data_IF_974490431234
#
_entry.id   IF_974490431234
#
_cell.length_a   1.000
_cell.length_b   1.000
_cell.length_c   1.000
_cell.angle_alpha   90.00
_cell.angle_beta   90.00
_cell.angle_gamma   90.00
#
_symmetry.space_group_name_H-M   'P 1'
#
loop_
_entity.id
_entity.type
_entity.pdbx_description
1 polymer ?
#
# COMPACT_ATOMS: atom_id res chain seq x y z
N UNK A 1 -49.37 52.41 -2.22
CA UNK A 1 -48.57 51.17 -2.02
C UNK A 1 -48.46 50.22 -2.41
N UNK A 2 -49.06 49.41 -3.68
CA UNK A 2 -48.22 48.15 -4.61
C UNK A 2 -48.41 46.89 -3.75
N UNK A 3 -49.78 46.05 -4.19
CA UNK A 3 -49.67 45.28 -5.36
C UNK A 3 -48.63 43.82 -5.50
N UNK A 4 -49.16 43.01 -6.13
CA UNK A 4 -49.21 41.56 -5.94
C UNK A 4 -48.36 40.65 -6.67
N UNK A 5 -48.54 39.25 -6.37
CA UNK A 5 -48.26 38.15 -7.54
C UNK A 5 -47.39 37.67 -6.44
N UNK A 6 -47.57 36.22 -6.25
CA UNK A 6 -47.76 35.10 -7.02
C UNK A 6 -46.59 33.79 -7.77
N UNK A 7 -46.83 32.41 -7.10
CA UNK A 7 -46.00 31.73 -7.05
C UNK A 7 -45.52 31.01 -8.94
N UNK A 8 -44.55 30.92 -8.79
CA UNK A 8 -44.38 30.03 -10.12
C UNK A 8 -43.20 29.22 -9.87
N UNK A 9 -43.72 27.39 -10.42
CA UNK A 9 -43.64 26.37 -10.49
C UNK A 9 -42.87 26.07 -11.56
N UNK A 10 -41.37 25.69 -12.10
CA UNK A 10 -41.38 25.29 -13.54
C UNK A 10 -40.90 23.87 -13.68
N UNK A 11 -41.57 23.65 -14.40
CA UNK A 11 -41.25 21.87 -14.60
C UNK A 11 -40.35 21.44 -15.71
N UNK A 12 -39.44 20.66 -15.73
CA UNK A 12 -39.05 19.81 -17.10
C UNK A 12 -39.48 19.63 -18.19
N UNK A 13 -39.45 19.70 -19.48
CA UNK A 13 -39.53 18.41 -20.60
C UNK A 13 -38.62 18.25 -21.47
N UNK A 14 -38.20 17.30 -21.85
CA UNK A 14 -37.02 16.71 -22.72
C UNK A 14 -37.69 16.89 -24.15
N UNK A 15 -36.62 16.71 -25.45
CA UNK A 15 -37.43 16.38 -26.85
C UNK A 15 -35.96 15.16 -27.30
N UNK A 16 -36.71 14.30 -28.28
CA UNK A 16 -36.48 13.23 -29.12
C UNK A 16 -35.83 13.18 -30.34
N UNK A 17 -34.41 12.36 -30.27
CA UNK A 17 -34.39 11.42 -31.56
C UNK A 17 -35.18 11.69 -32.68
N UNK A 18 -33.94 11.67 -33.92
CA UNK A 18 -34.19 10.88 -35.22
C UNK A 18 -33.00 11.68 -36.07
N UNK A 19 -31.83 10.21 -36.42
CA UNK A 19 -31.78 9.18 -37.36
C UNK A 19 -32.07 9.63 -38.90
N UNK A 20 -31.57 9.44 -39.67
CA UNK A 20 -31.28 9.24 -41.29
C UNK A 20 -29.98 9.70 -41.62
N UNK A 21 -28.95 8.88 -42.44
CA UNK A 21 -28.93 7.88 -43.26
C UNK A 21 -28.32 7.94 -44.80
N UNK A 22 -27.68 7.38 -45.63
CA UNK A 22 -27.31 7.44 -46.57
C UNK A 22 -25.84 8.02 -47.63
N UNK A 23 -25.48 6.98 -47.58
CA UNK A 23 -24.49 6.63 -48.83
C UNK A 23 -23.93 7.77 -49.96
N UNK A 24 -22.77 8.01 -50.27
CA UNK A 24 -21.81 7.80 -51.19
C UNK A 24 -22.02 8.01 -52.40
N UNK A 25 -21.15 9.32 -52.89
CA UNK A 25 -20.60 8.73 -54.70
C UNK A 25 -19.37 9.69 -54.32
N UNK A 26 -18.29 9.12 -55.78
CA UNK A 26 -17.21 9.20 -56.28
C UNK A 26 -17.08 10.12 -57.03
N UNK A 27 -15.82 10.81 -57.71
CA UNK A 27 -15.40 10.51 -59.26
C UNK A 27 -14.80 12.41 -59.39
N UNK A 28 -13.25 12.28 -58.96
CA UNK A 28 -12.61 13.04 -59.95
C UNK A 28 -12.44 14.67 -60.30
N UNK A 29 -11.06 14.87 -60.30
CA UNK A 29 -10.11 15.65 -61.23
C UNK A 29 -8.83 15.96 -60.57
N UNK A 30 -7.28 15.54 -60.81
CA UNK A 30 -6.44 15.68 -62.26
C UNK A 30 -6.05 16.90 -62.15
N UNK A 31 -4.95 17.06 -61.51
CA UNK A 31 -3.74 17.93 -62.03
C UNK A 31 -4.01 18.95 -63.14
N UNK A 32 -3.85 20.78 -62.44
CA UNK A 32 -2.31 21.30 -63.02
C UNK A 32 -1.41 22.23 -62.04
N UNK A 33 0.11 21.83 -62.38
CA UNK A 33 1.35 22.64 -61.68
C UNK A 33 1.32 24.31 -62.06
N UNK A 34 2.11 24.74 -61.17
CA UNK A 34 3.43 25.60 -60.67
C UNK A 34 3.37 25.96 -59.54
N UNK A 35 4.93 25.67 -59.12
CA UNK A 35 5.84 26.65 -59.32
C UNK A 35 5.99 27.72 -58.81
N UNK A 36 6.38 28.05 -57.47
CA UNK A 36 7.58 29.21 -57.18
C UNK A 36 8.22 28.48 -56.30
N UNK A 37 9.31 28.83 -56.12
CA UNK A 37 10.09 29.12 -54.98
C UNK A 37 10.19 29.70 -53.44
N UNK A 38 10.67 29.07 -52.21
CA UNK A 38 11.11 30.14 -50.79
C UNK A 38 12.07 29.34 -50.12
N UNK A 39 13.03 30.33 -50.53
CA UNK A 39 13.89 30.42 -49.12
C UNK A 39 14.31 28.91 -47.97
N UNK A 40 15.56 28.67 -48.21
CA UNK A 40 16.03 27.61 -47.02
C UNK A 40 16.32 28.56 -45.77
N UNK A 41 15.63 29.31 -44.90
CA UNK A 41 15.62 29.69 -43.66
C UNK A 41 16.88 28.48 -42.65
N UNK A 42 17.72 28.65 -42.53
CA UNK A 42 18.77 27.98 -41.68
C UNK A 42 18.37 28.78 -40.34
N UNK A 43 17.73 28.32 -39.32
CA UNK A 43 17.43 28.50 -38.14
C UNK A 43 18.79 27.81 -37.46
N UNK A 44 19.94 28.75 -37.20
CA UNK A 44 20.87 28.33 -36.30
C UNK A 44 19.77 28.36 -34.57
N UNK A 45 19.74 27.29 -34.68
CA UNK A 45 19.16 26.72 -33.24
C UNK A 45 20.55 26.25 -32.45
N UNK A 46 21.27 27.65 -32.09
CA UNK A 46 21.87 27.49 -30.94
C UNK A 46 20.87 26.59 -29.64
N UNK A 47 21.18 25.78 -29.08
CA UNK A 47 20.32 24.75 -27.95
C UNK A 47 21.40 25.35 -27.11
N UNK A 48 20.85 26.78 -26.59
CA UNK A 48 20.98 26.97 -25.23
C UNK A 48 21.18 26.14 -24.31
N UNK A 49 21.65 25.28 -23.75
CA UNK A 49 22.00 24.14 -22.66
C UNK A 49 21.88 25.03 -21.48
N UNK A 50 20.70 25.17 -21.29
CA UNK A 50 20.21 26.10 -20.17
C UNK A 50 20.65 24.95 -19.20
N UNK A 51 22.08 24.97 -18.14
CA UNK A 51 21.85 24.11 -16.97
C UNK A 51 20.54 24.56 -15.83
N UNK A 52 19.78 23.68 -16.41
CA UNK A 52 19.03 23.15 -15.40
C UNK A 52 19.18 23.39 -13.60
N UNK A 53 18.99 24.63 -13.19
CA UNK A 53 19.62 24.88 -11.48
C UNK A 53 19.22 23.91 -10.83
N UNK A 54 19.78 22.63 -9.98
CA UNK A 54 19.83 21.43 -9.46
C UNK A 54 18.98 22.03 -8.68
N UNK A 55 18.08 21.43 -8.35
CA UNK A 55 16.77 22.07 -6.88
C UNK A 55 18.04 21.50 -5.83
N UNK A 56 18.24 22.22 -4.32
CA UNK A 56 18.78 22.79 -3.85
C UNK A 56 18.52 21.02 -2.42
N UNK A 57 17.27 21.01 -2.82
CA UNK A 57 16.55 20.17 -1.68
C UNK A 57 17.12 18.43 -1.91
N UNK A 58 16.84 18.39 -3.74
CA UNK A 58 17.41 16.98 -4.31
C UNK A 58 18.46 16.45 -4.29
N UNK A 59 19.31 18.00 -4.16
CA UNK A 59 21.11 17.84 -3.80
C UNK A 59 21.08 17.47 -2.38
N UNK A 60 20.61 18.34 -1.40
CA UNK A 60 20.51 17.63 -0.22
C UNK A 60 20.16 15.96 0.25
N UNK A 61 19.14 15.98 -0.58
CA UNK A 61 18.88 14.55 -0.09
C UNK A 61 20.20 13.73 -1.19
N UNK A 62 20.35 13.58 -2.20
CA UNK A 62 21.38 12.84 -2.99
C UNK A 62 22.81 12.82 -1.68
N UNK A 63 23.22 13.87 -1.24
CA UNK A 63 24.54 13.92 -0.43
C UNK A 63 23.89 12.97 1.18
N UNK A 64 22.74 13.45 1.03
CA UNK A 64 22.34 12.19 2.67
C UNK A 64 22.61 10.15 2.41
N UNK A 65 22.00 10.46 1.13
CA UNK A 65 22.22 9.18 0.51
C UNK A 65 23.30 8.46 -0.08
N UNK A 66 23.84 9.14 -0.19
CA UNK A 66 25.92 9.19 -0.46
C UNK A 66 26.15 9.10 0.50
N UNK A 67 26.32 9.79 1.50
CA UNK A 67 26.84 9.47 3.44
C UNK A 67 26.40 8.43 3.60
N UNK A 68 24.93 7.64 3.64
CA UNK A 68 24.41 6.15 3.94
C UNK A 68 25.21 5.30 3.27
N UNK A 69 25.36 5.28 1.66
CA UNK A 69 25.84 4.44 1.00
C UNK A 69 27.47 4.00 1.23
N UNK A 70 28.15 5.12 1.42
CA UNK A 70 28.95 5.03 1.72
C UNK A 70 29.50 4.80 3.24
N UNK A 71 28.66 4.38 4.26
CA UNK A 71 28.63 4.06 5.39
C UNK A 71 29.38 5.29 6.98
N UNK A 72 29.90 6.35 6.03
CA UNK A 72 30.37 7.64 6.67
C UNK A 72 28.93 8.28 7.51
N UNK A 73 27.40 8.06 7.37
CA UNK A 73 27.00 8.38 8.21
C UNK A 73 26.57 8.21 9.58
N UNK A 74 27.60 8.52 10.75
CA UNK A 74 27.25 7.65 11.97
C UNK A 74 27.02 9.11 13.01
N UNK A 75 25.55 9.28 13.24
CA UNK A 75 24.94 10.27 14.37
C UNK A 75 25.18 10.12 15.51
N UNK A 76 26.25 8.61 15.89
CA UNK A 76 26.08 8.62 17.18
C UNK A 76 26.98 9.82 18.26
N UNK A 77 28.20 10.35 17.59
CA UNK A 77 28.68 11.28 18.23
C UNK A 77 27.78 12.87 18.40
N UNK A 78 28.05 13.74 19.71
CA UNK A 78 27.39 14.85 19.44
C UNK A 78 27.99 15.55 18.56
N UNK A 79 29.41 15.71 18.07
CA UNK A 79 29.56 16.87 16.82
C UNK A 79 29.02 16.79 16.16
N UNK A 80 29.44 15.42 15.42
CA UNK A 80 29.06 14.77 13.99
C UNK A 80 27.58 15.07 13.65
N UNK A 81 26.64 14.89 14.78
CA UNK A 81 24.77 14.87 15.16
C UNK A 81 24.92 16.85 14.23
N UNK A 82 25.68 17.11 15.57
CA UNK A 82 25.39 18.42 15.29
C UNK A 82 25.88 19.26 13.81
N UNK A 83 26.65 19.08 13.23
CA UNK A 83 27.13 19.52 11.90
C UNK A 83 26.27 18.81 10.79
N UNK A 84 25.73 17.57 11.20
CA UNK A 84 24.84 17.22 10.14
C UNK A 84 23.42 18.21 10.16
N UNK A 85 22.80 18.40 11.48
CA UNK A 85 21.86 19.25 11.30
C UNK A 85 21.72 20.65 10.87
N UNK A 86 23.01 21.07 11.61
CA UNK A 86 23.34 22.41 11.17
C UNK A 86 23.63 22.76 9.55
N UNK A 87 23.72 21.41 8.90
CA UNK A 87 23.76 21.53 6.93
C UNK A 87 22.43 21.64 6.87
N UNK A 88 21.66 20.00 7.23
CA UNK A 88 20.46 19.80 6.67
C UNK A 88 18.77 19.83 7.19
N UNK A 89 19.30 20.49 8.61
CA UNK A 89 17.76 21.00 9.33
C UNK A 89 16.82 21.57 8.22
N UNK A 90 17.25 22.87 7.16
CA UNK A 90 16.16 23.16 6.80
C UNK A 90 15.79 22.67 5.34
N UNK A 91 15.99 21.50 5.19
CA UNK A 91 15.70 20.46 4.14
C UNK A 91 14.79 20.00 4.47
N UNK A 92 14.90 19.02 5.68
CA UNK A 92 14.48 17.61 5.99
C UNK A 92 12.90 18.19 6.11
N UNK A 93 12.16 18.88 6.09
CA UNK A 93 10.39 18.34 6.07
C UNK A 93 10.42 19.25 4.72
N UNK A 94 11.58 19.49 3.65
CA UNK A 94 10.86 19.94 2.60
C UNK A 94 10.77 18.70 1.67
N UNK A 95 10.22 18.51 0.64
CA UNK A 95 9.72 18.16 -1.17
C UNK A 95 10.24 18.28 -1.94
N UNK A 96 10.66 17.05 -2.59
CA UNK A 96 11.58 17.17 -3.99
C UNK A 96 10.41 16.95 -5.04
N UNK A 97 10.69 16.83 -5.81
CA UNK A 97 9.72 16.25 -7.07
C UNK A 97 8.68 15.29 -6.74
N UNK A 98 7.46 15.24 -7.49
CA UNK A 98 6.46 14.10 -6.83
C UNK A 98 6.16 14.73 -5.34
N UNK A 99 6.32 15.40 -4.73
CA UNK A 99 5.94 15.61 -3.55
C UNK A 99 6.69 14.15 -3.07
N UNK A 100 7.69 14.43 -3.22
CA UNK A 100 8.34 13.37 -2.14
C UNK A 100 9.49 13.87 -1.10
N UNK A 101 9.11 13.47 0.15
CA UNK A 101 10.20 14.30 1.13
C UNK A 101 11.28 12.96 1.44
N UNK A 102 12.09 13.30 2.45
CA UNK A 102 13.12 12.65 2.90
C UNK A 102 12.85 10.84 2.64
N UNK A 103 11.32 10.55 3.90
CA UNK A 103 11.36 9.14 3.96
C UNK A 103 10.78 8.27 2.48
N UNK A 104 10.25 9.16 1.90
CA UNK A 104 9.61 8.63 0.39
C UNK A 104 11.08 8.08 -0.35
N UNK A 105 12.15 9.29 -0.26
CA UNK A 105 13.08 9.06 -1.04
C UNK A 105 13.75 7.78 -0.72
N UNK A 106 14.03 7.75 0.71
CA UNK A 106 15.29 6.65 1.35
C UNK A 106 14.01 5.09 0.99
N UNK A 107 12.77 5.19 0.88
CA UNK A 107 12.00 4.22 0.55
C UNK A 107 12.37 3.58 -0.59
N UNK A 108 12.10 4.48 -1.80
CA UNK A 108 12.31 4.55 -3.32
C UNK A 108 14.08 3.88 -3.74
N UNK A 109 14.85 4.41 -2.99
CA UNK A 109 16.36 4.37 -3.03
C UNK A 109 16.89 2.87 -2.93
N UNK A 110 17.27 2.36 -4.17
CA UNK A 110 18.00 1.27 -4.49
C UNK A 110 19.18 1.05 -3.20
N UNK A 111 19.60 1.53 -2.52
CA UNK A 111 20.67 2.09 -1.29
C UNK A 111 20.77 0.84 -0.46
N UNK A 112 21.98 0.31 0.45
CA UNK A 112 21.51 -0.11 1.62
C UNK A 112 20.95 0.37 3.40
N UNK A 113 20.11 -0.05 3.42
CA UNK A 113 19.43 -0.60 4.32
C UNK A 113 20.13 -0.77 5.70
N UNK A 114 20.96 0.22 5.82
CA UNK A 114 22.03 -0.26 6.79
C UNK A 114 22.17 0.20 8.61
N UNK A 115 23.23 0.78 9.19
CA UNK A 115 23.16 1.07 10.84
C UNK A 115 23.21 2.41 10.19
N UNK A 116 23.30 3.43 9.51
CA UNK A 116 23.49 4.81 9.09
C UNK A 116 22.02 5.00 8.61
N UNK A 117 20.99 4.33 7.83
CA UNK A 117 19.79 4.51 7.65
C UNK A 117 19.10 4.18 9.19
N UNK A 118 19.24 3.28 9.83
CA UNK A 118 18.96 3.31 11.07
C UNK A 118 19.16 4.56 12.20
N UNK A 119 19.98 4.94 12.06
CA UNK A 119 20.94 6.27 12.92
C UNK A 119 20.25 7.17 12.50
N UNK A 120 19.81 7.76 11.17
CA UNK A 120 19.40 8.75 11.49
C UNK A 120 17.66 9.19 11.25
N UNK A 121 17.32 7.62 11.07
CA UNK A 121 15.39 7.19 11.43
C UNK A 121 15.35 7.32 12.87
N UNK A 122 16.32 6.58 13.80
CA UNK A 122 16.42 7.15 14.96
C UNK A 122 16.52 8.55 16.11
N UNK A 123 17.67 8.84 14.75
CA UNK A 123 17.39 10.27 15.37
C UNK A 123 16.35 11.42 14.87
N UNK A 124 16.04 11.06 14.16
CA UNK A 124 14.81 12.12 13.66
C UNK A 124 13.56 11.85 14.54
N UNK A 125 13.22 10.55 14.61
CA UNK A 125 12.00 10.12 15.41
C UNK A 125 12.65 10.57 17.47
N UNK A 126 14.18 10.88 17.71
CA UNK A 126 14.46 11.13 18.75
C UNK A 126 14.41 12.95 18.96
N UNK A 127 15.51 13.43 17.68
CA UNK A 127 15.15 14.74 18.17
C UNK A 127 14.40 15.74 17.66
N UNK A 128 13.26 15.58 16.51
CA UNK A 128 12.41 15.75 15.56
C UNK A 128 11.21 14.84 15.51
N UNK A 129 10.61 14.81 16.43
CA UNK A 129 9.71 13.90 16.94
C UNK A 129 8.34 14.54 15.68
N UNK A 130 7.84 16.10 15.64
CA UNK A 130 6.53 16.21 14.67
C UNK A 130 7.10 16.72 13.71
N UNK A 131 8.52 16.87 13.25
CA UNK A 131 9.02 16.77 12.10
C UNK A 131 8.99 15.17 11.05
N UNK A 132 9.49 14.19 12.00
CA UNK A 132 9.46 12.81 11.53
C UNK A 132 8.13 12.42 11.56
N UNK A 133 7.11 12.77 12.29
CA UNK A 133 5.61 12.23 12.69
C UNK A 133 4.65 13.10 10.86
N UNK A 134 4.79 14.00 10.30
CA UNK A 134 4.71 15.04 9.20
C UNK A 134 5.16 14.49 8.19
N UNK A 135 6.87 14.44 7.92
CA UNK A 135 7.24 13.09 7.05
C UNK A 135 6.36 11.77 6.75
N UNK A 136 6.01 11.22 8.02
CA UNK A 136 5.76 9.46 7.94
C UNK A 136 3.85 9.60 7.44
N UNK A 137 3.29 10.72 7.75
CA UNK A 137 2.12 10.36 7.52
C UNK A 137 2.03 11.73 5.93
N UNK A 138 2.46 11.84 5.90
CA UNK A 138 2.73 12.32 3.97
C UNK A 138 2.03 11.87 3.59
N UNK A 139 1.55 11.94 1.94
CA UNK A 139 1.33 11.17 0.85
C UNK A 139 2.66 11.93 0.02
N UNK A 140 3.04 11.24 -0.97
CA UNK A 140 3.66 11.34 -2.23
C UNK A 140 2.34 11.27 -2.89
N UNK A 141 2.86 12.34 -4.10
CA UNK A 141 1.80 13.11 -5.68
C UNK A 141 2.15 12.12 -6.63
N UNK A 142 2.67 10.58 -6.71
CA UNK A 142 2.91 9.52 -7.29
C UNK A 142 1.61 9.04 -7.41
N UNK A 143 1.58 8.30 -8.67
CA UNK A 143 0.11 7.30 -9.45
C UNK A 143 -0.31 6.59 -7.78
N UNK A 144 0.59 6.07 -7.06
CA UNK A 144 0.35 5.48 -5.83
C UNK A 144 -0.26 6.08 -4.51
N UNK A 145 -0.48 7.62 -4.76
CA UNK A 145 -0.49 8.48 -3.25
C UNK A 145 -0.10 7.81 -2.17
N UNK A 146 0.99 7.16 -1.87
CA UNK A 146 1.29 6.68 -0.63
C UNK A 146 2.58 7.10 0.55
N UNK A 147 1.87 6.76 1.41
CA UNK A 147 2.79 7.23 2.74
C UNK A 147 4.23 6.55 2.43
N UNK A 148 5.68 6.67 3.26
CA UNK A 148 6.51 6.47 3.02
C UNK A 148 6.43 4.97 3.74
N UNK A 149 6.11 4.88 4.67
CA UNK A 149 6.01 3.35 5.20
C UNK A 149 5.52 2.31 4.00
N UNK A 150 4.41 2.69 3.29
CA UNK A 150 3.92 2.36 2.39
C UNK A 150 5.06 1.42 1.45
N UNK A 151 5.47 2.94 0.79
CA UNK A 151 6.37 2.71 -0.53
C UNK A 151 7.68 1.46 0.37
N UNK A 152 8.02 1.75 1.25
CA UNK A 152 9.21 0.93 2.25
C UNK A 152 8.17 -0.91 1.92
N UNK A 153 7.00 -0.86 2.02
CA UNK A 153 6.51 -1.98 2.24
C UNK A 153 6.25 -2.79 1.06
N UNK A 154 6.02 -2.05 0.13
CA UNK A 154 5.73 -2.26 -1.68
C UNK A 154 7.12 -2.51 -1.89
N UNK A 155 8.15 -1.86 -1.53
CA UNK A 155 9.74 -2.79 -1.97
C UNK A 155 10.20 -3.50 -1.41
N UNK A 156 9.37 -4.01 -0.44
CA UNK A 156 9.84 -5.36 0.60
C UNK A 156 11.06 -5.19 1.48
N UNK A 157 11.47 -3.68 1.72
CA UNK A 157 12.31 -3.79 2.75
C UNK A 157 12.08 -3.90 4.18
N UNK A 158 12.48 -5.22 4.51
CA UNK A 158 11.62 -5.50 6.15
C UNK A 158 12.74 -4.34 7.11
N UNK A 159 14.31 -4.18 6.74
CA UNK A 159 14.80 -3.34 8.00
C UNK A 159 14.68 -1.98 7.58
N UNK A 160 14.50 -1.77 6.39
CA UNK A 160 13.72 -0.18 6.79
C UNK A 160 12.37 0.37 7.23
N UNK A 161 11.54 -0.86 7.00
CA UNK A 161 10.52 -0.98 8.13
C UNK A 161 10.18 -1.54 9.37
N UNK A 162 11.19 -2.15 9.63
CA UNK A 162 11.43 -1.82 11.18
C UNK A 162 12.37 -0.84 11.62
N UNK A 163 13.01 0.10 10.72
CA UNK A 163 13.80 1.08 11.32
C UNK A 163 12.46 2.56 11.15
N UNK A 164 11.67 2.54 10.84
CA UNK A 164 10.44 3.71 10.67
C UNK A 164 9.76 3.51 11.52
N UNK A 165 9.22 2.29 11.85
CA UNK A 165 8.14 1.51 13.14
C UNK A 165 9.27 1.98 14.30
N UNK A 166 10.23 1.77 14.45
CA UNK A 166 11.05 2.58 16.40
C UNK A 166 11.03 3.34 16.60
N UNK A 167 10.19 3.55 17.68
CA UNK A 167 9.86 4.22 18.24
C UNK A 167 10.65 4.30 19.75
N UNK A 168 12.03 4.47 20.44
CA UNK A 168 12.33 4.10 21.16
C UNK A 168 12.21 4.71 22.47
N UNK A 169 12.01 6.20 22.41
CA UNK A 169 11.49 6.76 23.28
C UNK A 169 10.28 6.58 23.85
N UNK A 170 9.16 6.11 22.92
CA UNK A 170 7.56 5.77 23.41
C UNK A 170 6.91 7.07 23.19
N UNK A 171 7.59 7.90 22.29
CA UNK A 171 7.18 9.31 21.77
C UNK A 171 5.29 9.06 21.26
N UNK A 172 4.52 9.77 22.27
CA UNK A 172 3.13 9.57 21.49
C UNK A 172 2.73 10.33 20.41
N UNK A 173 3.34 11.03 20.07
CA UNK A 173 3.38 11.84 18.78
C UNK A 173 4.19 11.00 17.69
N UNK A 174 4.93 10.19 17.41
CA UNK A 174 5.22 9.16 16.76
C UNK A 174 4.66 8.00 16.64
N UNK A 175 4.15 7.87 17.64
CA UNK A 175 3.05 6.34 17.92
C UNK A 175 1.77 7.01 17.24
N UNK A 176 1.13 7.95 17.52
CA UNK A 176 0.20 8.49 16.44
C UNK A 176 0.36 8.37 15.52
N UNK A 177 1.37 9.37 14.88
CA UNK A 177 1.85 9.28 13.22
C UNK A 177 1.48 8.14 12.58
N UNK A 178 2.69 6.40 13.16
CA UNK A 178 2.80 5.60 13.29
C UNK A 178 1.44 4.77 12.84
N UNK A 179 0.21 5.05 14.29
CA UNK A 179 -1.14 4.57 13.70
C UNK A 179 -1.90 5.50 12.44
N UNK A 180 -1.64 6.49 11.96
CA UNK A 180 -2.40 7.50 11.20
C UNK A 180 -2.21 6.79 10.22
N UNK A 181 -0.32 6.00 10.01
CA UNK A 181 0.62 5.89 8.61
C UNK A 181 -0.26 4.29 8.30
N UNK A 182 -0.16 3.69 9.41
CA UNK A 182 -0.61 2.15 9.35
C UNK A 182 -1.98 2.08 8.87
N UNK A 183 -3.12 3.16 8.89
CA UNK A 183 -4.50 3.10 8.65
C UNK A 183 -5.01 3.83 7.40
N UNK A 184 -3.84 4.46 6.73
CA UNK A 184 -4.14 5.39 5.63
C UNK A 184 -3.81 3.93 4.41
N UNK A 185 -4.91 4.70 3.18
CA UNK A 185 -5.44 3.46 2.40
C UNK A 185 -4.62 4.01 0.96
N UNK A 186 -3.54 3.65 0.28
CA UNK A 186 -2.90 4.18 -1.18
C UNK A 186 -4.11 4.10 -2.20
N UNK A 187 -4.13 5.22 -3.01
CA UNK A 187 -5.16 5.51 -3.95
C UNK A 187 -5.58 4.94 -5.22
N UNK A 188 -4.83 3.79 -5.38
CA UNK A 188 -4.87 2.38 -6.52
C UNK A 188 -5.61 1.18 -6.20
N UNK A 189 -5.55 0.65 -5.41
CA UNK A 189 -6.25 -0.67 -4.17
C UNK A 189 -6.98 0.10 -3.60
N UNK A 190 -6.93 1.17 -2.38
CA UNK A 190 -7.12 1.16 -1.30
C UNK A 190 -6.70 0.31 -0.32
N UNK A 191 -5.25 -0.09 -0.66
CA UNK A 191 -5.30 -0.84 0.81
C UNK A 191 -4.30 -0.46 1.51
N UNK A 192 -4.17 -0.47 2.67
CA UNK A 192 -3.64 -0.18 4.03
C UNK A 192 -1.77 -0.99 3.66
N UNK A 193 -1.01 -0.28 5.10
CA UNK A 193 0.26 -1.35 5.31
C UNK A 193 0.05 -2.70 5.44
N UNK A 194 -0.75 -2.36 6.08
CA UNK A 194 -0.90 -3.78 6.86
C UNK A 194 -1.51 -5.26 5.49
N UNK A 195 -2.57 -4.57 4.71
CA UNK A 195 -2.60 -5.93 3.49
C UNK A 195 -1.24 -5.63 2.51
N UNK A 196 -0.87 -4.50 2.82
CA UNK A 196 0.52 -4.25 1.41
C UNK A 196 1.22 -5.62 2.22
N UNK A 197 1.75 -5.76 3.89
CA UNK A 197 2.71 -6.34 4.41
C UNK A 197 2.49 -7.38 4.01
N UNK A 198 1.44 -7.94 4.01
CA UNK A 198 0.64 -9.24 3.99
C UNK A 198 0.74 -9.64 2.62
N UNK A 199 0.46 -9.22 1.45
CA UNK A 199 0.33 -9.25 0.16
C UNK A 199 1.63 -9.58 -0.68
N UNK A 200 2.32 -8.61 -0.01
CA UNK A 200 3.97 -8.17 0.10
C UNK A 200 5.28 -9.84 0.04
N UNK A 201 4.57 -10.47 1.16
CA UNK A 201 5.27 -11.59 2.35
C UNK A 201 6.21 -10.73 2.90
N UNK A 202 6.05 -9.80 3.60
CA UNK A 202 7.35 -9.60 4.67
C UNK A 202 7.22 -10.73 5.76
N UNK A 203 8.70 -10.90 6.38
CA UNK A 203 8.71 -11.19 7.65
C UNK A 203 7.54 -11.39 8.77
N UNK A 204 7.36 -12.63 9.07
CA UNK A 204 6.63 -12.85 10.12
C UNK A 204 6.71 -11.84 11.10
N UNK A 205 7.86 -11.59 11.55
CA UNK A 205 8.35 -10.75 13.18
C UNK A 205 7.86 -9.07 12.64
N UNK A 206 8.03 -8.88 11.52
CA UNK A 206 7.82 -7.24 10.63
C UNK A 206 6.00 -7.08 11.05
N UNK A 207 5.70 -8.02 10.15
CA UNK A 207 4.33 -8.43 10.11
C UNK A 207 3.28 -7.98 11.29
N UNK A 208 3.65 -8.97 12.44
CA UNK A 208 2.94 -9.31 13.98
C UNK A 208 3.02 -7.55 14.46
N UNK A 209 4.77 -6.69 14.79
CA UNK A 209 5.09 -6.15 14.65
C UNK A 209 4.00 -4.88 14.28
N UNK A 210 4.03 -4.45 13.19
CA UNK A 210 2.56 -3.84 12.45
C UNK A 210 1.44 -4.16 13.25
N UNK A 211 1.34 -4.93 13.20
CA UNK A 211 -0.16 -5.48 13.81
C UNK A 211 -0.16 -4.83 15.07
N UNK A 212 0.70 -4.97 16.04
CA UNK A 212 0.60 -4.61 17.35
C UNK A 212 0.59 -3.03 17.68
N UNK A 213 0.97 -2.63 16.33
CA UNK A 213 0.90 -0.63 16.74
C UNK A 213 -0.17 -0.37 15.86
N UNK A 214 -1.30 -1.11 15.41
CA UNK A 214 -2.15 -1.06 14.74
C UNK A 214 -3.77 -0.28 15.92
N UNK A 215 -4.64 0.25 15.10
CA UNK A 215 -6.27 0.06 15.91
C UNK A 215 -6.84 -0.59 15.12
N UNK A 216 -7.92 -1.33 15.84
CA UNK A 216 -9.38 -1.98 15.28
C UNK A 216 -9.98 -1.29 14.56
N UNK A 217 -9.49 0.22 14.06
CA UNK A 217 -10.16 0.63 12.67
C UNK A 217 -9.34 0.07 11.49
N UNK A 218 -7.70 -0.20 11.81
CA UNK A 218 -6.70 -0.38 10.81
C UNK A 218 -7.15 -1.51 10.36
N UNK A 219 -7.55 -2.87 10.96
CA UNK A 219 -7.67 -4.53 11.16
C UNK A 219 -9.13 -4.88 10.42
N UNK A 220 -9.74 -3.73 10.47
CA UNK A 220 -11.23 -3.59 9.39
C UNK A 220 -11.35 -3.10 8.66
N UNK A 221 -9.92 -2.23 8.35
CA UNK A 221 -10.00 -1.79 6.93
C UNK A 221 -10.10 -2.70 5.43
N UNK A 222 -11.22 -1.96 4.76
CA UNK A 222 -11.35 -3.09 3.87
C UNK A 222 -10.38 -2.42 2.14
N UNK A 223 -9.89 -3.19 1.18
CA UNK A 223 -9.39 -2.66 0.31
C UNK A 223 -10.26 -2.39 -0.60
N UNK A 224 -10.20 -2.11 -1.84
CA UNK A 224 -10.94 -1.90 -2.96
C UNK A 224 -11.99 -3.07 -3.76
N UNK A 225 -11.23 -4.48 -3.18
CA UNK A 225 -11.93 -5.55 -3.31
C UNK A 225 -12.90 -5.98 -1.68
N UNK A 226 -12.84 -5.10 -1.41
CA UNK A 226 -13.81 -5.26 0.05
C UNK A 226 -12.52 -6.01 1.19
N UNK A 227 -11.80 -6.34 0.76
CA UNK A 227 -11.30 -7.37 1.56
C UNK A 227 -10.39 -7.10 2.90
N UNK A 228 -10.32 -7.50 4.20
CA UNK A 228 -9.45 -6.78 5.01
C UNK A 228 -8.38 -7.72 4.99
N UNK A 229 -7.33 -7.11 5.91
CA UNK A 229 -5.92 -7.62 6.36
C UNK A 229 -6.25 -9.26 6.44
N UNK A 230 -7.22 -9.76 7.30
CA UNK A 230 -7.58 -10.91 7.90
C UNK A 230 -7.98 -11.89 6.34
N UNK A 231 -8.45 -11.40 5.42
CA UNK A 231 -8.47 -11.93 4.03
C UNK A 231 -7.62 -12.53 3.57
N UNK A 232 -6.71 -11.74 3.67
CA UNK A 232 -5.53 -11.79 2.98
C UNK A 232 -4.37 -12.56 3.52
N UNK A 233 -4.46 -13.01 4.95
CA UNK A 233 -3.98 -13.49 5.88
C UNK A 233 -4.06 -15.34 5.86
N UNK A 234 -5.60 -15.55 5.24
CA UNK A 234 -6.23 -16.78 5.18
C UNK A 234 -6.28 -17.23 3.92
N UNK A 235 -5.83 -16.78 2.83
CA UNK A 235 -5.30 -16.76 1.45
C UNK A 235 -4.75 -18.23 1.38
N UNK A 236 -5.34 -19.31 0.55
CA UNK A 236 -5.07 -20.99 0.83
C UNK A 236 -3.33 -20.87 0.95
N UNK A 237 -2.59 -20.21 -0.53
CA UNK A 237 -1.39 -20.69 -1.00
C UNK A 237 -0.46 -19.70 -0.40
N UNK A 238 -0.98 -19.14 0.64
CA UNK A 238 -0.21 -18.59 1.79
C UNK A 238 -0.50 -19.41 3.19
N UNK A 239 -0.78 -20.55 3.26
CA UNK A 239 -1.41 -21.48 4.50
C UNK A 239 -0.20 -21.82 4.68
N UNK A 240 0.70 -21.14 5.64
CA UNK A 240 2.27 -22.34 6.02
C UNK A 240 2.07 -21.82 7.79
N UNK A 241 3.00 -22.37 8.62
CA UNK A 241 3.08 -22.28 10.27
C UNK A 241 3.21 -20.40 10.21
N UNK A 242 4.07 -20.02 10.16
CA UNK A 242 4.49 -18.58 9.66
C UNK A 242 3.27 -17.30 9.47
N UNK A 243 2.60 -18.06 8.56
CA UNK A 243 0.90 -17.25 8.18
C UNK A 243 0.12 -17.67 8.88
N UNK A 244 -0.06 -18.64 9.89
CA UNK A 244 -1.17 -18.82 10.60
C UNK A 244 -0.55 -17.94 12.58
N UNK A 245 0.43 -17.81 12.02
CA UNK A 245 0.53 -16.75 13.42
C UNK A 245 0.38 -15.01 13.01
N UNK A 246 0.62 -14.50 11.47
CA UNK A 246 0.08 -13.53 11.41
C UNK A 246 -1.67 -13.66 11.65
N UNK A 247 -2.10 -14.76 11.66
CA UNK A 247 -3.73 -14.94 11.35
C UNK A 247 -4.28 -14.86 13.25
N UNK A 248 -3.53 -15.43 13.82
CA UNK A 248 -3.75 -15.91 15.41
C UNK A 248 -3.46 -14.07 15.58
N UNK A 249 -2.53 -13.38 15.00
CA UNK A 249 -2.35 -12.13 15.55
C UNK A 249 -2.94 -11.29 15.31
N UNK A 250 -3.60 -11.04 14.69
CA UNK A 250 -4.70 -10.15 13.64
C UNK A 250 -5.60 -10.41 14.91
N UNK A 251 -6.58 -11.45 15.08
CA UNK A 251 -7.68 -11.83 15.40
C UNK A 251 -7.37 -11.62 17.23
N UNK A 252 -6.29 -11.86 17.91
CA UNK A 252 -6.14 -11.25 19.05
C UNK A 252 -5.99 -9.92 19.44
N UNK A 253 -5.55 -9.60 18.28
CA UNK A 253 -5.95 -8.11 18.30
C UNK A 253 -7.14 -7.11 18.21
N UNK A 254 -7.99 -7.50 17.39
CA UNK A 254 -9.56 -7.60 17.08
C UNK A 254 -10.21 -8.56 15.89
N UNK A 255 -11.14 -9.18 16.10
CA UNK A 255 -11.82 -9.85 15.81
C UNK A 255 -13.21 -9.03 14.48
N UNK A 256 -13.19 -8.07 14.86
CA UNK A 256 -14.41 -7.03 13.77
C UNK A 256 -13.93 -7.27 12.62
N UNK A 257 -12.79 -7.62 11.95
CA UNK A 257 -12.23 -7.99 10.79
C UNK A 257 -13.22 -9.14 10.30
N UNK A 258 -13.60 -10.13 11.44
CA UNK A 258 -14.91 -11.25 10.80
C UNK A 258 -15.76 -10.71 10.20
N UNK A 259 -16.76 -9.87 10.78
CA UNK A 259 -17.70 -8.95 10.47
C UNK A 259 -17.81 -8.60 8.69
N UNK A 260 -16.42 -8.54 8.45
CA UNK A 260 -16.72 -7.99 7.20
C UNK A 260 -16.79 -8.88 6.13
N UNK A 261 -17.45 -8.14 4.83
CA UNK A 261 -17.50 -9.09 3.75
C UNK A 261 -17.24 -8.73 2.67
N UNK A 262 -16.04 -8.93 1.92
CA UNK A 262 -15.86 -8.88 0.35
C UNK A 262 -17.04 -8.26 -0.37
N UNK A 263 -16.68 -7.45 -1.60
CA UNK A 263 -17.24 -6.64 -2.57
C UNK A 263 -17.86 -7.60 -3.56
N UNK A 264 -19.19 -7.26 -4.25
CA UNK A 264 -20.02 -8.12 -5.20
C UNK A 264 -18.35 -8.59 -6.46
N UNK A 265 -18.62 -9.63 -6.76
CA UNK A 265 -20.02 -10.91 -6.78
C UNK A 265 -20.20 -11.40 -5.74
N UNK A 266 -18.65 -11.70 -5.11
CA UNK A 266 -19.08 -13.07 -4.21
C UNK A 266 -19.62 -13.10 -2.72
N UNK A 267 -19.12 -11.96 -2.32
CA UNK A 267 -18.81 -10.99 -0.87
C UNK A 267 -19.02 -12.14 -0.07
N UNK A 268 -17.57 -12.67 -0.47
CA UNK A 268 -16.78 -13.98 1.05
C UNK A 268 -16.61 -13.12 1.95
N UNK A 269 -16.94 -14.18 3.49
CA UNK A 269 -16.53 -13.73 4.64
C UNK A 269 -14.79 -14.06 4.21
N UNK A 270 -14.25 -13.87 5.50
CA UNK A 270 -13.03 -14.67 5.86
C UNK A 270 -12.81 -16.18 5.76
N UNK A 271 -13.57 -16.68 5.87
CA UNK A 271 -13.52 -18.45 5.75
C UNK A 271 -14.13 -18.67 4.52
N UNK A 272 -15.16 -18.19 3.74
CA UNK A 272 -15.73 -18.56 2.49
C UNK A 272 -14.36 -17.52 1.55
N UNK A 273 -13.32 -17.04 1.72
CA UNK A 273 -12.45 -16.66 1.16
C UNK A 273 -11.43 -17.62 0.99
N UNK A 274 -11.06 -18.23 2.21
CA UNK A 274 -10.33 -19.28 2.51
C UNK A 274 -10.56 -20.49 1.40
N UNK A 275 -12.03 -20.62 1.42
CA UNK A 275 -12.61 -22.08 1.03
C UNK A 275 -12.47 -21.74 -0.36
N UNK A 276 -12.86 -20.68 -1.13
CA UNK A 276 -12.72 -20.09 -2.37
C UNK A 276 -11.45 -19.99 -3.13
N UNK A 277 -10.37 -20.07 -2.11
CA UNK A 277 -9.09 -19.61 -2.74
C UNK A 277 -8.16 -21.10 -2.44
N UNK A 278 -8.85 -22.01 -2.03
CA UNK A 278 -8.58 -23.22 -1.86
C UNK A 278 -8.87 -23.92 -2.93
N UNK A 279 -10.44 -23.86 -2.88
CA UNK A 279 -11.13 -24.73 -4.59
C UNK A 279 -10.29 -24.29 -5.86
N UNK A 280 -9.54 -22.84 -5.79
CA UNK A 280 -8.93 -22.38 -6.99
C UNK A 280 -7.59 -23.33 -7.02
N UNK A 281 -7.02 -22.85 -6.16
CA UNK A 281 -5.47 -23.67 -5.75
C UNK A 281 -5.86 -25.06 -6.38
N UNK A 282 -6.58 -25.71 -6.03
CA UNK A 282 -6.91 -27.44 -5.86
C UNK A 282 -7.27 -27.81 -7.33
N UNK A 283 -7.98 -27.00 -7.78
CA UNK A 283 -8.52 -26.92 -9.45
C UNK A 283 -7.20 -26.78 -10.34
N UNK A 284 -6.58 -25.81 -9.75
CA UNK A 284 -5.72 -25.52 -11.05
C UNK A 284 -4.35 -26.52 -10.86
N UNK A 285 -4.44 -27.34 -9.90
CA UNK A 285 -2.83 -28.42 -9.85
C UNK A 285 -3.75 -29.54 -10.38
N UNK A 286 -5.56 -29.19 -10.41
CA UNK A 286 -5.97 -30.97 -11.24
C UNK A 286 -5.87 -30.43 -12.85
N UNK A 287 -5.78 -29.07 -13.19
CA UNK A 287 -5.75 -29.07 -15.13
C UNK A 287 -4.32 -29.44 -15.26
N UNK A 288 -3.62 -28.70 -14.52
CA UNK A 288 -2.04 -29.23 -14.83
C UNK A 288 -1.33 -30.79 -15.78
N UNK A 289 -2.97 -31.81 -15.14
CA UNK A 289 -2.14 -33.26 -15.19
C UNK A 289 -4.35 -33.29 -16.37
N UNK A 290 -4.08 -33.32 -17.87
CA UNK A 290 -5.16 -34.21 -18.01
C UNK A 290 -4.58 -33.95 -19.67
N UNK A 291 -3.78 -35.21 -20.25
CA UNK A 291 -4.05 -36.01 -20.87
C UNK A 291 -5.30 -36.62 -20.54
N UNK A 292 -6.45 -36.87 -22.21
CA UNK A 292 -7.74 -36.63 -22.63
C UNK A 292 -8.11 -38.19 -21.75
N UNK A 293 -9.49 -38.25 -21.12
CA UNK A 293 -10.39 -38.97 -21.02
C UNK A 293 -11.54 -38.79 -20.07
N UNK A 294 -12.39 -38.51 -21.22
CA UNK A 294 -14.24 -38.55 -20.09
C UNK A 294 -14.85 -37.66 -19.40
N UNK A 295 -15.06 -36.97 -19.88
CA UNK A 295 -16.82 -36.80 -18.74
C UNK A 295 -17.40 -37.16 -19.12
N UNK A 296 -17.64 -37.40 -17.57
CA UNK A 296 -18.55 -38.36 -16.65
C UNK A 296 -19.32 -37.46 -15.78
N UNK A 297 -20.49 -37.59 -15.59
CA UNK A 297 -21.04 -36.54 -14.56
C UNK A 297 -21.00 -36.34 -13.47
N UNK A 298 -20.92 -34.86 -12.76
CA UNK A 298 -20.73 -35.38 -11.11
C UNK A 298 -21.74 -35.71 -10.35
N UNK A 299 -21.92 -36.99 -9.42
CA UNK A 299 -22.88 -36.84 -8.28
C UNK A 299 -21.61 -36.35 -7.26
N UNK A 300 -22.54 -35.38 -6.14
CA UNK A 300 -22.05 -35.39 -5.26
C UNK A 300 -20.98 -36.53 -4.13
N UNK A 301 -19.63 -35.70 -3.55
CA UNK A 301 -18.96 -36.40 -3.07
C UNK A 301 -19.53 -36.71 -1.95
N UNK A 302 -19.61 -37.99 -1.23
CA UNK A 302 -19.57 -38.08 0.06
C UNK A 302 -18.44 -38.34 0.88
N UNK A 303 -18.69 -38.32 2.25
CA UNK A 303 -17.28 -38.46 3.16
C UNK A 303 -16.52 -38.74 2.46
N UNK A 304 -15.05 -38.25 2.83
CA UNK A 304 -13.71 -38.07 2.92
C UNK A 304 -12.62 -38.44 1.58
N UNK A 305 -12.21 -37.44 1.17
CA UNK A 305 -11.29 -37.66 0.24
C UNK A 305 -10.48 -35.98 0.84
N UNK A 306 -9.73 -36.84 2.46
CA UNK A 306 -8.96 -35.68 2.69
C UNK A 306 -7.51 -35.50 1.82
N UNK A 307 -7.54 -34.68 0.88
CA UNK A 307 -6.50 -34.22 0.34
C UNK A 307 -5.05 -33.53 1.37
N UNK A 308 -3.78 -33.71 1.23
CA UNK A 308 -3.08 -33.11 1.81
C UNK A 308 -2.96 -32.17 2.28
N UNK A 309 -2.80 -31.57 3.47
CA UNK A 309 -2.93 -30.26 4.09
C UNK A 309 -1.25 -29.98 3.95
N UNK A 310 -1.55 -28.35 3.64
CA UNK A 310 0.30 -27.86 3.45
C UNK A 310 0.46 -28.69 4.83
N UNK A 311 2.07 -28.98 4.22
CA UNK A 311 2.55 -29.46 6.25
C UNK A 311 2.92 -29.01 6.61
N UNK A 312 1.95 -28.34 7.85
CA UNK A 312 2.76 -27.73 9.14
C UNK A 312 3.88 -28.38 10.20
N UNK A 313 4.93 -28.06 10.55
CA UNK A 313 5.96 -29.10 10.90
C UNK A 313 4.83 -29.37 12.41
N UNK A 314 5.42 -30.86 12.86
CA UNK A 314 4.83 -31.58 13.95
C UNK A 314 4.64 -30.87 15.45
N UNK A 315 5.46 -29.35 15.65
CA UNK A 315 6.23 -28.94 16.72
C UNK A 315 4.85 -28.55 17.92
N UNK A 316 3.59 -28.17 17.19
CA UNK A 316 2.44 -28.28 18.22
C UNK A 316 1.32 -29.22 18.19
N UNK A 317 1.85 -30.72 18.46
CA UNK A 317 0.69 -31.53 18.44
C UNK A 317 0.77 -31.67 20.36
N UNK A 318 1.56 -30.95 20.62
CA UNK A 318 1.36 -31.46 22.34
C UNK A 318 -0.15 -30.53 22.99
N UNK A 319 -0.72 -31.32 23.13
CA UNK A 319 -1.93 -30.37 23.73
C UNK A 319 -1.70 -30.54 25.51
N UNK A 320 -0.49 -30.32 26.00
CA UNK A 320 -0.09 -29.75 27.36
C UNK A 320 0.22 -28.24 26.87
N UNK A 321 0.31 -27.50 25.85
CA UNK A 321 0.43 -26.36 25.73
C UNK A 321 -0.62 -25.50 25.86
N UNK A 322 -1.93 -25.79 25.37
CA UNK A 322 -3.22 -25.45 25.36
C UNK A 322 -3.60 -24.94 26.95
N UNK A 323 -2.97 -24.92 27.77
CA UNK A 323 -3.67 -25.17 29.34
C UNK A 323 -3.53 -24.02 29.96
N UNK A 324 -2.67 -22.98 29.63
CA UNK A 324 -2.78 -22.16 30.39
C UNK A 324 -3.06 -20.74 29.41
N UNK A 325 -4.61 -20.47 29.44
CA UNK A 325 -4.66 -18.48 28.83
C UNK A 325 -5.95 -18.83 30.79
N UNK A 326 -5.77 -17.84 30.68
CA UNK A 326 -6.82 -16.67 31.62
C UNK A 326 -8.31 -16.84 31.22
N UNK A 327 -9.31 -17.49 32.02
CA UNK A 327 -10.71 -18.03 31.60
C UNK A 327 -11.45 -16.60 32.12
N UNK A 328 -11.23 -15.16 31.24
CA UNK A 328 -12.05 -14.06 32.37
C UNK A 328 -12.89 -13.33 30.63
N UNK A 329 -13.84 -14.14 30.91
CA UNK A 329 -14.85 -13.43 30.56
C UNK A 329 -15.33 -11.93 31.01
N UNK A 330 -14.80 -10.87 30.77
CA UNK A 330 -15.75 -9.59 30.77
C UNK A 330 -16.93 -9.82 30.53
N UNK A 331 -17.95 -9.85 31.21
CA UNK A 331 -19.44 -9.51 30.84
C UNK A 331 -19.56 -8.12 30.99
N UNK A 332 -20.41 -7.71 29.89
CA UNK A 332 -21.12 -5.93 29.80
C UNK A 332 -21.93 -6.13 30.98
N UNK A 333 -21.74 -5.57 32.13
CA UNK A 333 -22.25 -4.96 32.98
C UNK A 333 -21.69 -3.73 33.76
N UNK A 334 -20.04 -3.62 33.48
CA UNK A 334 -19.57 -2.82 34.34
C UNK A 334 -19.54 -1.51 34.16
N UNK A 335 -20.23 -0.98 33.66
CA UNK A 335 -20.20 0.83 32.86
C UNK A 335 -21.70 1.02 33.11
N UNK A 336 -21.81 1.66 34.59
CA UNK A 336 -22.51 2.67 34.91
C UNK A 336 -21.97 3.15 36.21
#
# INVERSE_FOLDING_TARGET
MTAELSESAEKERPLTRKSTGGNGRRILNVDNSDDSEDEEEAEDDDEVEIAIAQDPVKTAFDEILQLIRIGKLKLGKSEERKKFFDKYDRYIEERVEEYRNLLHVLAYWDGPSNSSTKSLISKLTTKYPEAYSRLLISKDETGSESNPLYAAISRKDAKLVAYMCENKDQSPIVQDALVIALGMQCSERSENCLIAAIRHKLPVNIITNLIEKTTENTLKAQDSKGFTPLHYAVEYERCTHSQFEIVRKLIECGDSALDKLGNKPDYFSVYGYHESTREKYVSSKKGGKINDERLAEWTPPTKETVLPQPKIPKEYDDPKQMTQLPNERRTREDLA
#
